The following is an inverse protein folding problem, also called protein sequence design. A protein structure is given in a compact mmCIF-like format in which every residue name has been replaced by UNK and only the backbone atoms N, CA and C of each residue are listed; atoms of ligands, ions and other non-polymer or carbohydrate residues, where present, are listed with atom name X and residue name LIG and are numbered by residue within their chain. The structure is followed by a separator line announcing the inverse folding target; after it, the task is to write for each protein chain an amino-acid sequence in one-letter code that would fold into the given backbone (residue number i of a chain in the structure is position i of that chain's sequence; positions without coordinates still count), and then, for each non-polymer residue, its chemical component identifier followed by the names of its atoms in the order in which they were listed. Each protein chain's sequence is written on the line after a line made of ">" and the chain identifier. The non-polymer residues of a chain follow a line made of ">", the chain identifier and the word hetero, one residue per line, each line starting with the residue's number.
data_IF_307283304916
#
_entry.id   IF_307283304916
#
_cell.length_a   1.000
_cell.length_b   1.000
_cell.length_c   1.000
_cell.angle_alpha   90.00
_cell.angle_beta   90.00
_cell.angle_gamma   90.00
#
_symmetry.space_group_name_H-M   'P 1'
#
loop_
_entity.id
_entity.type
_entity.pdbx_description
1 polymer ?
#
# COMPACT_ATOMS: atom_id res chain seq x y z
N UNK A 1 -0.94 8.76 40.63
CA UNK A 1 -0.82 7.52 41.66
C UNK A 1 -1.53 8.60 42.32
N UNK A 2 -1.15 9.67 43.39
CA UNK A 2 -2.24 10.72 44.36
C UNK A 2 -3.68 10.57 44.21
N UNK A 3 -4.20 10.33 43.52
CA UNK A 3 -5.76 10.23 42.95
C UNK A 3 -6.50 9.03 43.36
N UNK A 4 -5.56 8.14 43.57
CA UNK A 4 -6.68 6.65 43.61
C UNK A 4 -6.34 6.14 45.54
N UNK A 5 -4.87 6.97 45.74
CA UNK A 5 -5.36 6.82 47.11
C UNK A 5 -6.08 7.53 47.83
N UNK A 6 -6.75 8.78 47.67
CA UNK A 6 -7.88 10.09 48.17
C UNK A 6 -8.79 9.19 47.89
N UNK A 7 -9.52 8.01 47.08
CA UNK A 7 -10.69 7.76 46.77
C UNK A 7 -10.99 6.69 47.04
N UNK A 8 -9.91 5.74 47.54
CA UNK A 8 -10.31 4.58 48.74
C UNK A 8 -10.30 3.59 47.95
N UNK A 9 -10.36 3.10 46.63
CA UNK A 9 -10.27 2.09 45.65
C UNK A 9 -9.45 2.29 44.38
N UNK A 10 -8.99 1.16 44.39
CA UNK A 10 -8.00 1.46 42.94
C UNK A 10 -8.56 0.80 41.62
N UNK A 11 -9.71 2.34 41.30
CA UNK A 11 -9.95 2.68 39.81
C UNK A 11 -9.72 2.11 38.86
N UNK A 12 -8.38 2.03 38.29
CA UNK A 12 -7.78 1.50 37.55
C UNK A 12 -7.97 -0.01 37.31
N UNK A 13 -7.62 -0.73 38.83
CA UNK A 13 -7.97 -2.21 38.13
C UNK A 13 -9.50 -2.37 38.35
N UNK A 14 -10.47 -1.43 38.80
CA UNK A 14 -11.41 -2.06 38.62
C UNK A 14 -11.80 -1.51 37.29
N UNK A 15 -11.35 -0.75 36.23
CA UNK A 15 -11.98 -0.71 35.26
C UNK A 15 -11.45 -1.98 33.74
N UNK A 16 -9.99 -1.88 34.46
CA UNK A 16 -9.21 -3.36 33.61
C UNK A 16 -10.27 -4.77 34.15
N UNK A 17 -10.69 -4.78 35.40
CA UNK A 17 -11.68 -6.18 35.83
C UNK A 17 -13.29 -6.07 34.69
N UNK A 18 -13.96 -4.79 34.94
CA UNK A 18 -15.04 -4.74 33.66
C UNK A 18 -14.46 -4.81 32.73
N UNK A 19 -13.92 -4.34 31.80
CA UNK A 19 -13.20 -4.62 30.13
C UNK A 19 -13.06 -5.81 30.36
N UNK A 20 -12.33 -6.59 31.15
CA UNK A 20 -12.07 -8.07 30.96
C UNK A 20 -13.19 -8.92 31.12
N UNK A 21 -14.17 -8.34 31.72
CA UNK A 21 -15.52 -9.36 31.94
C UNK A 21 -16.47 -8.73 30.78
N UNK A 22 -16.57 -7.20 30.11
CA UNK A 22 -17.51 -7.46 29.09
C UNK A 22 -16.57 -8.30 27.65
N UNK A 23 -15.05 -8.21 27.95
CA UNK A 23 -14.45 -8.85 26.44
C UNK A 23 -14.83 -10.42 26.86
N UNK A 24 -14.87 -10.96 27.79
CA UNK A 24 -15.24 -12.26 28.24
C UNK A 24 -16.74 -12.42 27.39
N UNK A 25 -17.43 -12.11 27.67
CA UNK A 25 -18.95 -11.55 27.38
C UNK A 25 -19.09 -11.81 25.75
N UNK A 26 -18.12 -10.44 25.59
CA UNK A 26 -18.28 -10.21 23.70
C UNK A 26 -18.03 -11.85 23.16
N UNK A 27 -16.82 -12.19 23.86
CA UNK A 27 -15.97 -13.49 23.32
C UNK A 27 -17.03 -14.61 23.01
N UNK A 28 -17.99 -14.72 24.00
CA UNK A 28 -19.38 -15.93 24.05
C UNK A 28 -19.93 -15.55 22.83
N UNK A 29 -20.35 -14.24 22.84
CA UNK A 29 -21.44 -13.86 21.56
C UNK A 29 -20.98 -13.93 20.38
N UNK A 30 -19.47 -13.88 20.17
CA UNK A 30 -19.02 -13.60 18.47
C UNK A 30 -18.73 -15.60 18.42
N UNK A 31 -19.49 -15.62 17.43
CA UNK A 31 -18.99 -17.14 16.50
C UNK A 31 -17.59 -17.26 15.88
N UNK A 32 -17.54 -18.71 16.04
CA UNK A 32 -15.81 -19.22 15.76
C UNK A 32 -16.06 -19.16 14.21
N UNK A 33 -16.77 -18.98 13.06
CA UNK A 33 -16.70 -18.75 12.12
C UNK A 33 -16.46 -17.22 11.91
N UNK A 34 -17.23 -16.41 12.44
CA UNK A 34 -16.52 -15.12 12.53
C UNK A 34 -15.36 -14.25 12.66
N UNK A 35 -15.04 -15.41 13.64
CA UNK A 35 -13.54 -14.85 14.15
C UNK A 35 -12.10 -15.45 13.41
N UNK A 36 -12.88 -16.96 12.88
CA UNK A 36 -11.81 -17.17 11.54
C UNK A 36 -11.27 -16.22 10.67
N UNK A 37 -12.44 -15.81 10.21
CA UNK A 37 -12.73 -14.96 9.04
C UNK A 37 -12.16 -13.81 9.34
N UNK A 38 -12.51 -12.72 10.54
CA UNK A 38 -11.41 -11.98 10.52
C UNK A 38 -10.11 -12.23 10.97
N UNK A 39 -9.78 -13.64 11.25
CA UNK A 39 -8.40 -13.70 11.31
C UNK A 39 -8.03 -13.63 10.13
N UNK A 40 -8.37 -14.40 8.95
CA UNK A 40 -7.93 -14.65 7.74
C UNK A 40 -7.94 -13.08 7.08
N UNK A 41 -8.77 -12.06 7.64
CA UNK A 41 -8.77 -10.64 6.53
C UNK A 41 -7.52 -9.75 7.51
N UNK A 42 -7.22 -10.73 8.44
CA UNK A 42 -5.88 -9.78 9.47
C UNK A 42 -4.38 -10.59 8.68
N UNK A 43 -4.85 -12.20 8.22
CA UNK A 43 -3.49 -12.58 7.44
C UNK A 43 -3.20 -11.90 5.93
N UNK A 44 -3.96 -11.40 5.60
CA UNK A 44 -4.44 -10.53 4.10
C UNK A 44 -2.95 -9.47 4.46
N UNK A 45 -3.30 -8.64 5.75
CA UNK A 45 -2.39 -7.71 5.59
C UNK A 45 -0.52 -8.53 5.18
N UNK A 46 -0.36 -9.15 5.91
CA UNK A 46 0.95 -9.98 5.67
C UNK A 46 1.08 -10.50 3.95
N UNK A 47 0.11 -10.89 3.72
CA UNK A 47 0.29 -10.99 1.82
C UNK A 47 0.25 -9.53 1.30
N UNK A 48 -0.17 -8.29 1.65
CA UNK A 48 -0.43 -7.31 0.82
C UNK A 48 1.19 -6.54 1.32
N UNK A 49 1.43 -6.79 2.16
CA UNK A 49 2.87 -6.12 2.85
C UNK A 49 3.87 -6.76 1.60
N UNK A 50 4.16 -8.23 1.56
CA UNK A 50 4.66 -8.74 0.48
C UNK A 50 3.99 -8.21 -1.03
N UNK A 51 3.18 -8.15 -1.32
CA UNK A 51 2.85 -7.86 -2.84
C UNK A 51 3.23 -6.54 -2.99
N UNK A 52 3.63 -5.43 -1.86
CA UNK A 52 3.70 -3.57 -2.36
C UNK A 52 4.84 -4.18 -2.73
N UNK A 53 5.74 -5.15 -1.80
CA UNK A 53 7.17 -5.25 -2.31
C UNK A 53 7.64 -5.84 -3.88
N UNK A 54 6.39 -6.11 -4.62
CA UNK A 54 6.19 -6.98 -5.68
C UNK A 54 5.85 -5.95 -6.67
N UNK A 55 4.89 -5.12 -6.16
CA UNK A 55 3.80 -4.27 -6.87
C UNK A 55 4.28 -2.71 -7.29
N UNK A 56 4.71 -2.58 -6.25
CA UNK A 56 5.29 -1.39 -6.35
C UNK A 56 7.40 -1.04 -6.01
N UNK A 57 7.29 -1.70 -7.13
CA UNK A 57 9.22 -2.03 -7.46
C UNK A 57 9.97 -0.88 -6.54
N UNK A 58 10.35 -0.86 -6.10
CA UNK A 58 10.49 0.00 -5.23
C UNK A 58 12.52 -0.65 -5.36
N UNK A 59 12.64 0.04 -6.94
CA UNK A 59 13.90 -0.70 -8.18
C UNK A 59 14.20 -1.53 -8.21
N UNK A 60 13.12 -2.69 -8.38
CA UNK A 60 13.49 -4.12 -8.75
C UNK A 60 12.83 -4.95 -9.92
N UNK A 61 13.54 -5.37 -10.79
CA UNK A 61 13.28 -6.22 -11.71
C UNK A 61 13.47 -7.80 -11.62
N UNK A 62 12.24 -8.43 -11.91
CA UNK A 62 11.98 -10.27 -11.98
C UNK A 62 12.27 -10.34 -13.38
N UNK A 63 12.61 -11.41 -13.50
CA UNK A 63 12.66 -12.52 -14.74
C UNK A 63 11.26 -13.15 -15.04
N UNK A 64 10.59 -13.30 -15.97
CA UNK A 64 9.48 -13.83 -16.18
C UNK A 64 9.68 -14.96 -15.46
N UNK A 65 10.30 -16.02 -15.29
CA UNK A 65 10.80 -17.30 -14.44
C UNK A 65 9.72 -16.74 -12.86
N UNK A 66 10.55 -16.01 -12.59
CA UNK A 66 9.99 -15.28 -10.92
C UNK A 66 9.47 -14.87 -11.17
N UNK A 67 8.56 -14.19 -11.63
CA UNK A 67 7.09 -13.42 -11.84
C UNK A 67 6.23 -14.87 -12.11
N UNK A 68 6.14 -15.64 -12.88
CA UNK A 68 5.65 -17.34 -12.52
C UNK A 68 5.84 -18.00 -11.49
N UNK A 69 6.72 -17.82 -10.91
CA UNK A 69 7.34 -18.88 -9.59
C UNK A 69 6.23 -17.61 -8.22
N UNK A 70 6.35 -16.32 -8.55
CA UNK A 70 5.91 -15.69 -7.46
C UNK A 70 4.11 -15.69 -7.88
N UNK A 71 3.82 -15.90 -8.70
CA UNK A 71 2.25 -15.96 -9.11
C UNK A 71 1.77 -17.25 -8.78
N UNK A 72 2.16 -18.07 -8.58
CA UNK A 72 2.00 -20.19 -8.48
C UNK A 72 2.34 -19.64 -6.89
N UNK A 73 3.01 -18.80 -5.77
CA UNK A 73 3.12 -19.21 -4.26
C UNK A 73 1.80 -18.18 -4.01
N UNK A 74 1.09 -16.94 -5.20
CA UNK A 74 0.05 -16.59 -4.56
C UNK A 74 -1.20 -17.19 -4.45
N UNK A 75 -1.19 -18.02 -5.90
CA UNK A 75 -2.14 -19.03 -6.04
C UNK A 75 -2.24 -20.02 -4.81
N UNK A 76 -1.40 -21.00 -3.99
CA UNK A 76 -1.16 -21.56 -3.03
C UNK A 76 -1.39 -20.96 -1.95
N UNK A 77 -1.39 -19.85 -1.92
CA UNK A 77 -1.35 -18.87 -0.59
C UNK A 77 -3.14 -18.51 -0.58
N UNK A 78 -3.85 -18.01 -2.00
CA UNK A 78 -4.91 -17.86 -2.08
C UNK A 78 -5.95 -19.30 -1.69
N UNK A 79 -5.16 -20.27 -1.90
CA UNK A 79 -5.94 -21.63 -1.68
C UNK A 79 -6.14 -21.69 -0.31
N UNK A 80 -4.90 -21.48 0.54
CA UNK A 80 -4.63 -21.89 1.75
C UNK A 80 -5.78 -20.81 2.51
N UNK A 81 -6.07 -19.41 2.04
CA UNK A 81 -7.04 -18.62 2.66
C UNK A 81 -8.70 -19.16 2.50
N UNK A 82 -8.89 -19.13 0.94
CA UNK A 82 -9.83 -19.83 0.76
C UNK A 82 -10.28 -21.35 1.57
N UNK A 83 -9.60 -22.15 2.27
CA UNK A 83 -9.62 -23.23 2.75
C UNK A 83 -10.57 -23.12 3.74
N UNK A 84 -11.76 -23.83 3.27
CA UNK A 84 -12.84 -24.36 4.35
C UNK A 84 -12.55 -25.78 5.47
N UNK A 85 -11.61 -26.30 5.00
CA UNK A 85 -11.26 -27.46 5.80
C UNK A 85 -9.96 -27.52 7.05
N UNK A 86 -9.53 -25.96 7.01
CA UNK A 86 -8.96 -26.26 8.12
C UNK A 86 -9.89 -25.94 9.29
N UNK A 87 -9.40 -27.39 9.85
CA UNK A 87 -10.18 -27.39 10.73
C UNK A 87 -8.89 -27.08 12.25
N UNK A 88 -9.92 -26.09 12.75
CA UNK A 88 -8.99 -25.21 13.96
C UNK A 88 -8.46 -26.06 15.38
N UNK A 89 -7.55 -27.01 15.65
CA UNK A 89 -7.50 -27.99 16.37
C UNK A 89 -7.06 -26.91 17.78
N UNK A 90 -6.33 -25.94 17.32
CA UNK A 90 -6.63 -24.97 18.63
C UNK A 90 -6.31 -23.35 19.03
N UNK A 91 -7.83 -23.19 17.53
CA UNK A 91 -8.07 -22.18 17.08
C UNK A 91 -8.68 -21.58 18.73
N UNK A 92 -8.92 -20.72 19.38
CA UNK A 92 -9.42 -19.88 20.58
C UNK A 92 -9.04 -18.29 21.05
N UNK A 93 -10.20 -17.59 21.37
CA UNK A 93 -10.02 -16.41 21.94
C UNK A 93 -8.98 -16.46 23.48
N UNK A 94 -7.99 -15.82 23.21
CA UNK A 94 -7.08 -15.95 24.77
C UNK A 94 -7.57 -14.39 25.29
N UNK A 95 -7.35 -14.06 26.62
CA UNK A 95 -7.44 -13.21 27.03
C UNK A 95 -5.96 -12.49 27.39
N UNK A 96 -6.02 -11.69 26.81
CA UNK A 96 -4.41 -10.89 26.42
C UNK A 96 -4.46 -9.56 27.02
N UNK A 97 -3.67 -8.58 27.68
CA UNK A 97 -3.47 -6.91 27.82
C UNK A 97 -2.31 -6.44 26.96
N UNK A 98 -2.85 -6.17 25.72
CA UNK A 98 -2.10 -5.83 24.85
C UNK A 98 -2.58 -4.02 24.00
N UNK A 99 -1.45 -4.11 22.98
CA UNK A 99 -1.25 -2.62 22.53
C UNK A 99 -1.57 -3.33 21.10
N UNK A 100 -2.25 -2.30 19.76
CA UNK A 100 -2.34 -2.82 18.63
C UNK A 100 -2.87 -0.85 18.08
N UNK A 101 -2.09 -0.64 17.33
CA UNK A 101 -2.49 0.08 16.46
C UNK A 101 -3.62 0.10 15.19
N UNK A 102 -4.48 0.86 15.39
CA UNK A 102 -5.22 0.78 14.52
C UNK A 102 -5.19 2.22 13.35
N UNK A 103 -5.05 2.17 12.36
CA UNK A 103 -5.00 3.17 11.40
C UNK A 103 -6.52 4.16 11.26
N UNK A 104 -5.97 5.40 11.37
CA UNK A 104 -7.04 6.39 11.92
C UNK A 104 -7.45 6.24 13.24
N UNK A 105 -7.27 5.51 13.96
CA UNK A 105 -7.81 5.58 15.68
C UNK A 105 -6.66 5.60 16.84
N UNK A 106 -5.32 5.11 16.30
CA UNK A 106 -4.05 5.11 16.96
C UNK A 106 -3.83 4.37 18.00
N UNK A 107 -3.31 3.88 18.74
CA UNK A 107 -3.22 3.19 19.54
C UNK A 107 -4.22 2.79 20.90
N UNK A 108 -4.95 1.29 20.50
CA UNK A 108 -5.88 0.90 21.25
C UNK A 108 -5.69 -0.51 22.24
N UNK A 109 -5.67 -0.15 22.92
CA UNK A 109 -5.74 -1.35 24.22
C UNK A 109 -6.49 -2.75 23.95
N UNK A 110 -5.54 -3.87 23.59
CA UNK A 110 -6.72 -5.29 23.19
C UNK A 110 -6.16 -5.88 24.24
N UNK A 111 -7.77 -6.21 24.52
CA UNK A 111 -8.13 -6.98 26.10
C UNK A 111 -8.24 -8.65 25.67
N UNK A 112 -8.20 -9.13 24.30
CA UNK A 112 -8.63 -10.28 23.94
C UNK A 112 -8.22 -10.51 22.36
N UNK A 113 -7.52 -11.49 21.85
CA UNK A 113 -6.90 -12.26 20.76
C UNK A 113 -7.69 -13.41 20.39
N UNK A 114 -7.91 -13.51 19.20
CA UNK A 114 -8.23 -14.69 18.35
C UNK A 114 -7.00 -15.02 17.68
N UNK A 115 -6.55 -16.29 18.18
CA UNK A 115 -5.53 -17.12 17.30
C UNK A 115 -5.58 -18.59 16.82
N UNK A 116 -5.56 -19.10 15.58
CA UNK A 116 -5.54 -19.93 15.17
C UNK A 116 -3.69 -20.19 14.90
N UNK A 117 -2.71 -20.63 16.10
CA UNK A 117 -1.53 -20.98 15.60
C UNK A 117 -1.31 -21.54 14.62
N UNK A 118 -2.01 -22.58 14.19
CA UNK A 118 -1.66 -23.76 12.59
C UNK A 118 -1.88 -22.28 11.13
N UNK A 119 -3.02 -21.82 10.95
CA UNK A 119 -3.18 -21.34 9.99
C UNK A 119 -2.27 -20.29 10.05
N UNK A 120 -2.19 -19.30 10.97
CA UNK A 120 -1.52 -18.12 10.87
C UNK A 120 0.20 -18.83 10.70
N UNK A 121 0.32 -19.38 11.53
CA UNK A 121 1.74 -19.76 11.21
C UNK A 121 2.40 -20.30 9.65
N UNK A 122 0.89 -21.00 9.08
CA UNK A 122 1.18 -21.98 7.64
C UNK A 122 1.19 -20.28 6.58
N UNK A 123 0.41 -19.31 6.88
CA UNK A 123 0.26 -17.95 5.78
C UNK A 123 1.13 -17.31 6.23
N UNK A 124 1.55 -17.42 6.93
CA UNK A 124 2.48 -15.94 7.19
C UNK A 124 4.02 -16.73 7.01
N UNK A 125 3.95 -17.84 7.11
CA UNK A 125 5.83 -18.33 6.33
C UNK A 125 5.14 -18.75 5.64
N UNK A 126 4.40 -18.26 4.40
CA UNK A 126 4.10 -18.65 3.02
C UNK A 126 4.61 -16.84 2.64
N UNK A 127 3.74 -16.00 2.93
CA UNK A 127 3.65 -14.85 2.90
C UNK A 127 5.49 -14.16 2.82
N UNK A 128 5.98 -14.71 3.99
CA UNK A 128 7.20 -14.32 4.15
C UNK A 128 8.39 -15.27 3.00
N UNK A 129 8.09 -16.60 2.81
CA UNK A 129 8.60 -17.18 1.94
C UNK A 129 8.17 -16.73 0.13
N UNK A 130 7.45 -16.16 0.26
CA UNK A 130 6.78 -15.36 -1.25
C UNK A 130 7.72 -14.21 -0.95
N UNK A 131 8.07 -13.14 -0.11
CA UNK A 131 8.72 -12.16 0.00
C UNK A 131 10.09 -12.37 0.08
N UNK A 132 10.55 -13.79 0.66
CA UNK A 132 11.94 -13.55 0.65
C UNK A 132 12.55 -14.35 -1.17
N UNK A 133 11.41 -14.97 -1.73
CA UNK A 133 11.88 -15.64 -3.45
C UNK A 133 11.81 -14.37 -3.83
N UNK A 134 10.80 -13.61 -3.73
CA UNK A 134 10.54 -11.96 -4.70
C UNK A 134 12.04 -11.26 -4.59
N UNK A 135 12.86 -11.06 -3.27
CA UNK A 135 14.03 -10.08 -2.59
C UNK A 135 15.13 -11.12 -3.23
N UNK A 136 14.85 -12.51 -3.53
CA UNK A 136 16.15 -13.43 -4.01
C UNK A 136 15.95 -13.38 -5.42
N UNK A 137 15.21 -13.18 -5.95
CA UNK A 137 15.02 -13.67 -7.22
C UNK A 137 15.28 -12.16 -8.20
N UNK A 138 15.07 -10.95 -7.17
CA UNK A 138 15.11 -10.07 -8.26
C UNK A 138 16.62 -9.60 -8.69
N UNK A 139 17.00 -8.91 -9.97
CA UNK A 139 17.95 -9.47 -10.60
C UNK A 139 18.89 -7.95 -10.73
N UNK A 140 17.96 -6.83 -9.95
CA UNK A 140 18.39 -5.30 -9.67
C UNK A 140 18.00 -4.80 -8.02
N UNK A 141 18.86 -4.50 -7.66
CA UNK A 141 18.18 -3.43 -6.49
C UNK A 141 19.55 -2.26 -6.38
N UNK A 142 18.90 -1.05 -6.46
CA UNK A 142 19.86 0.03 -5.97
C UNK A 142 20.88 0.12 -4.91
N UNK A 143 21.97 0.63 -5.33
CA UNK A 143 22.59 1.32 -3.97
C UNK A 143 21.75 2.25 -3.72
N UNK A 144 21.30 2.92 -2.60
CA UNK A 144 20.98 4.49 -2.20
C UNK A 144 21.39 5.15 -2.34
N UNK A 145 21.25 6.26 -2.56
CA UNK A 145 21.30 7.27 -2.84
C UNK A 145 22.06 8.41 -4.71
N UNK A 146 21.89 7.11 -5.59
CA UNK A 146 22.43 7.73 -6.61
C UNK A 146 21.13 8.64 -7.59
N UNK A 147 20.95 9.60 -8.69
CA UNK A 147 20.04 10.17 -9.19
C UNK A 147 19.68 9.49 -10.53
N UNK A 148 18.46 9.73 -10.73
CA UNK A 148 17.75 9.07 -11.90
C UNK A 148 18.26 9.78 -13.28
N UNK A 149 18.56 8.79 -14.44
CA UNK A 149 19.21 9.34 -15.30
C UNK A 149 18.06 9.77 -16.38
N UNK A 150 18.07 10.46 -17.45
CA UNK A 150 17.41 10.63 -18.71
C UNK A 150 17.14 9.86 -19.34
N UNK A 151 16.30 9.63 -20.06
CA UNK A 151 16.15 8.43 -21.65
C UNK A 151 14.79 9.12 -22.70
N UNK A 152 15.73 9.41 -23.61
CA UNK A 152 14.90 9.60 -25.06
C UNK A 152 15.13 8.66 -25.65
N UNK A 153 13.72 8.22 -26.38
CA UNK A 153 13.84 7.06 -27.46
C UNK A 153 13.52 8.18 -29.02
N UNK A 154 14.21 8.32 -29.95
CA UNK A 154 14.62 9.52 -31.09
C UNK A 154 14.25 7.91 -31.70
N UNK A 155 13.36 8.36 -33.07
CA UNK A 155 12.92 7.43 -33.82
C UNK A 155 13.98 8.06 -35.38
N UNK A 156 14.06 7.18 -36.53
CA UNK A 156 14.82 7.37 -37.33
C UNK A 156 15.02 8.94 -38.10
N UNK A 157 13.53 9.82 -38.04
CA UNK A 157 13.54 10.76 -38.46
C UNK A 157 13.79 11.72 -37.17
N UNK A 158 14.22 11.33 -36.50
CA UNK A 158 14.96 12.78 -35.07
C UNK A 158 13.47 12.82 -34.10
N UNK A 159 12.50 12.44 -34.52
CA UNK A 159 11.60 12.60 -33.22
C UNK A 159 11.59 11.88 -32.36
N UNK A 160 11.27 12.48 -31.23
CA UNK A 160 11.36 12.01 -29.86
C UNK A 160 9.94 10.80 -29.65
N UNK A 161 9.99 9.84 -29.57
CA UNK A 161 8.59 9.09 -28.91
C UNK A 161 8.40 8.70 -27.85
N UNK A 162 9.44 8.92 -26.95
CA UNK A 162 10.04 8.57 -26.02
C UNK A 162 10.56 9.38 -24.85
N UNK A 163 10.28 10.38 -23.62
CA UNK A 163 10.80 10.49 -22.53
C UNK A 163 10.78 10.27 -21.33
N UNK A 164 11.60 9.61 -20.57
CA UNK A 164 10.92 9.31 -19.11
C UNK A 164 12.33 9.33 -18.29
N UNK A 165 12.45 9.60 -16.96
CA UNK A 165 13.83 9.41 -15.49
C UNK A 165 13.08 8.09 -15.66
N UNK A 166 14.62 7.84 -14.82
CA UNK A 166 15.20 5.87 -14.92
C UNK A 166 15.90 6.17 -14.06
N UNK A 167 15.72 4.74 -12.90
CA UNK A 167 17.49 4.40 -12.32
C UNK A 167 18.56 3.86 -13.67
N UNK A 168 19.73 3.30 -13.40
CA UNK A 168 20.26 2.80 -14.15
C UNK A 168 20.23 1.11 -14.24
N UNK A 169 19.68 0.49 -12.97
CA UNK A 169 19.63 -0.47 -12.60
C UNK A 169 17.82 -1.12 -13.23
N UNK A 170 16.95 -0.14 -13.46
CA UNK A 170 15.63 -0.25 -14.36
C UNK A 170 16.41 -0.50 -15.59
N UNK A 171 17.62 0.03 -16.49
CA UNK A 171 17.67 -0.03 -17.73
C UNK A 171 18.68 -1.35 -18.27
N UNK A 172 19.02 -1.68 -17.33
CA UNK A 172 20.51 -2.38 -17.43
C UNK A 172 20.68 -3.30 -16.25
N UNK A 173 19.45 -4.50 -17.00
CA UNK A 173 19.33 -5.24 -15.54
C UNK A 173 20.03 -6.83 -16.17
N UNK A 174 20.82 -7.30 -16.19
CA UNK A 174 21.16 -8.67 -16.52
C UNK A 174 20.88 -8.67 -18.05
N UNK A 175 20.43 -9.86 -18.15
CA UNK A 175 19.51 -9.57 -19.73
C UNK A 175 18.33 -9.67 -19.85
N UNK A 176 17.61 -9.04 -18.87
CA UNK A 176 16.15 -8.38 -18.98
C UNK A 176 16.12 -7.52 -20.02
N UNK A 177 14.94 -7.25 -21.22
CA UNK A 177 14.97 -6.06 -21.98
C UNK A 177 14.55 -4.66 -21.08
N UNK A 178 14.92 -3.82 -21.85
CA UNK A 178 14.79 -2.24 -21.04
C UNK A 178 13.20 -1.73 -20.75
N UNK A 179 12.63 -1.32 -20.11
CA UNK A 179 11.63 -1.09 -19.75
C UNK A 179 11.01 0.00 -20.97
N UNK A 180 10.07 -0.58 -21.79
CA UNK A 180 9.37 -0.04 -22.52
C UNK A 180 8.19 0.77 -21.98
N UNK A 181 8.37 1.88 -21.94
CA UNK A 181 7.33 2.44 -21.72
C UNK A 181 5.54 2.27 -22.21
N UNK A 182 4.83 1.86 -21.96
CA UNK A 182 3.86 1.53 -22.24
C UNK A 182 3.08 1.56 -23.86
N UNK A 183 4.04 0.80 -24.80
CA UNK A 183 3.74 0.56 -26.26
C UNK A 183 3.63 -0.85 -26.84
N UNK A 184 2.18 -1.35 -26.00
CA UNK A 184 1.96 -2.87 -26.16
C UNK A 184 1.42 -2.92 -27.97
N UNK A 185 1.66 -3.45 -28.63
CA UNK A 185 1.04 -3.44 -30.26
C UNK A 185 -0.30 -2.33 -30.28
N UNK A 186 -0.02 -1.85 -31.44
CA UNK A 186 -0.22 -0.37 -31.54
C UNK A 186 -1.79 -0.23 -32.29
N UNK A 187 -2.36 -2.00 -32.28
CA UNK A 187 -3.48 -1.97 -33.09
C UNK A 187 -4.82 -2.12 -32.77
N UNK A 188 -4.79 -2.25 -31.34
CA UNK A 188 -6.33 -2.91 -31.20
C UNK A 188 -7.11 -1.88 -29.87
N UNK A 189 -6.29 -0.43 -29.74
CA UNK A 189 -7.09 0.21 -28.55
C UNK A 189 -7.37 1.30 -29.33
N UNK A 190 -8.46 2.10 -29.82
CA UNK A 190 -8.41 3.55 -30.33
C UNK A 190 -7.61 4.83 -29.83
N UNK A 191 -6.64 5.36 -30.59
CA UNK A 191 -6.20 6.40 -30.16
C UNK A 191 -7.34 7.39 -29.66
N UNK A 192 -7.17 7.74 -28.76
CA UNK A 192 -7.31 8.89 -28.35
C UNK A 192 -6.53 10.33 -29.07
N UNK A 193 -6.74 10.65 -29.96
CA UNK A 193 -6.04 11.92 -30.17
C UNK A 193 -5.66 12.81 -29.11
N UNK A 194 -4.02 13.21 -28.54
CA UNK A 194 -4.03 14.39 -27.67
C UNK A 194 -3.84 15.33 -29.09
N UNK A 195 -4.09 16.21 -28.63
CA UNK A 195 -4.24 17.22 -29.66
C UNK A 195 -3.18 17.99 -29.20
N UNK A 196 -2.15 18.68 -30.01
CA UNK A 196 -0.92 19.64 -29.25
C UNK A 196 -1.96 21.19 -28.89
N UNK A 197 -1.64 21.32 -27.77
CA UNK A 197 -1.81 22.37 -26.92
C UNK A 197 -0.87 23.35 -27.12
N UNK A 198 -1.31 24.06 -28.44
CA UNK A 198 -0.19 25.54 -29.15
C UNK A 198 -0.80 26.22 -28.09
N UNK A 199 1.08 26.64 -27.54
CA UNK A 199 1.36 27.98 -26.92
C UNK A 199 1.43 28.89 -27.52
N UNK A 200 0.16 29.68 -27.49
CA UNK A 200 0.04 30.84 -28.08
C UNK A 200 -1.32 31.58 -27.32
N UNK A 201 -0.53 32.31 -26.09
CA UNK A 201 -1.41 32.98 -25.19
C UNK A 201 -0.58 34.75 -25.83
N UNK A 202 -0.81 34.90 -26.59
CA UNK A 202 -0.22 36.39 -27.59
C UNK A 202 -0.81 37.50 -26.35
N UNK A 203 0.12 38.20 -26.04
CA UNK A 203 0.04 39.55 -25.65
C UNK A 203 -0.06 40.41 -26.73
N UNK A 204 -1.65 41.22 -26.31
CA UNK A 204 -2.16 42.35 -26.87
C UNK A 204 -3.15 43.13 -25.38
N UNK A 205 -3.05 44.12 -25.04
CA UNK A 205 -3.99 45.27 -24.79
C UNK A 205 -5.20 45.40 -25.53
N UNK A 206 -6.15 45.63 -24.27
CA UNK A 206 -7.17 46.77 -24.48
C UNK A 206 -8.58 46.89 -24.95
N UNK A 207 -9.66 47.13 -24.41
CA UNK A 207 -9.59 48.27 -24.49
C UNK A 207 -10.18 49.33 -23.49
N UNK A 208 -10.35 50.28 -22.93
CA UNK A 208 -10.42 51.61 -22.23
C UNK A 208 -12.30 51.17 -21.92
N UNK A 209 -12.39 51.88 -20.42
CA UNK A 209 -13.80 52.73 -20.22
C UNK A 209 -13.32 53.95 -19.28
N UNK A 210 -13.52 55.35 -20.45
CA UNK A 210 -13.68 56.47 -20.13
C UNK A 210 -15.83 56.15 -19.41
N UNK A 211 -15.73 57.19 -18.67
CA UNK A 211 -16.53 58.23 -18.41
C UNK A 211 -16.91 59.08 -17.28
N UNK A 212 -16.23 60.06 -16.76
CA UNK A 212 -17.42 61.23 -15.66
C UNK A 212 -17.55 61.08 -14.44
N UNK A 213 -16.52 62.00 -14.16
CA UNK A 213 -16.90 62.79 -13.27
C UNK A 213 -16.25 64.03 -12.46
N UNK A 214 -16.24 65.18 -13.49
CA UNK A 214 -15.87 66.79 -12.88
C UNK A 214 -16.40 66.79 -11.12
N UNK A 215 -14.91 67.49 -10.40
CA UNK A 215 -14.91 68.85 -10.96
C UNK A 215 -15.23 69.46 -9.76
N UNK A 216 -14.52 69.79 -8.89
CA UNK A 216 -14.34 71.49 -7.80
C UNK A 216 -13.14 71.31 -6.88
N UNK A 217 -12.43 72.17 -6.95
CA UNK A 217 -12.00 73.41 -7.10
C UNK A 217 -11.11 73.96 -5.53
N UNK A 218 -10.30 74.19 -5.55
CA UNK A 218 -9.53 75.32 -5.21
C UNK A 218 -9.13 75.11 -4.21
N UNK A 219 -7.66 75.51 -4.06
CA UNK A 219 -6.46 76.27 -3.22
C UNK A 219 -6.32 76.46 -1.91
N UNK A 220 -4.99 76.46 -1.93
CA UNK A 220 -3.87 76.66 -0.51
C UNK A 220 -3.76 76.13 0.42
#
# INVERSE_FOLDING_TARGET
>A
EECGRLLGADYPERIRGLAVAAARDAIRAVSLEWSLLAERLGLLSDVYAALEDICVPRRRRLSEAALRGARGRLCDLGELLSSEDHAPRSAGWVIEDGRLLIAGFGEVRQLARFSDPGLAADIRAQAQGLREAVLRSSRCAQASGELPLAIATVDAAGSVSFLGYFFEEELLCGDLPPLRGEGGPADELGAIPLEPVSADADASAGPAAEDTAEGASSAR
#
